data_IF_569187299525
#
_entry.id   IF_569187299525
#
_cell.length_a   1.000
_cell.length_b   1.000
_cell.length_c   1.000
_cell.angle_alpha   90.00
_cell.angle_beta   90.00
_cell.angle_gamma   90.00
#
_symmetry.space_group_name_H-M   'P 1'
#
loop_
_entity.id
_entity.type
_entity.pdbx_description
1 polymer ?
#
# COMPACT_ATOMS: atom_id res chain seq x y z
N UNK A 1 -11.46 0.43 32.71
CA UNK A 1 -12.27 1.15 34.29
C UNK A 1 -12.79 1.84 33.30
N UNK A 2 -13.47 3.02 34.04
CA UNK A 2 -14.10 3.85 33.19
C UNK A 2 -13.12 5.21 33.27
N UNK A 3 -13.20 6.05 32.24
CA UNK A 3 -12.30 7.32 31.69
C UNK A 3 -12.85 8.41 32.82
N UNK A 4 -12.46 8.97 34.06
CA UNK A 4 -13.25 9.60 34.85
C UNK A 4 -12.46 10.84 34.94
N UNK A 5 -12.94 12.22 35.68
CA UNK A 5 -11.96 13.17 35.90
C UNK A 5 -11.15 12.96 36.99
N UNK A 6 -10.66 12.05 38.04
CA UNK A 6 -9.61 11.86 38.56
C UNK A 6 -8.79 11.17 38.13
N UNK A 7 -8.99 10.42 37.16
CA UNK A 7 -7.72 9.73 36.59
C UNK A 7 -7.34 10.19 35.39
N UNK A 8 -8.04 11.82 34.63
CA UNK A 8 -7.65 12.58 34.10
C UNK A 8 -6.82 13.94 34.54
N UNK A 9 -7.39 13.73 35.77
CA UNK A 9 -6.47 14.56 36.59
C UNK A 9 -4.96 13.78 37.36
N UNK A 10 -4.90 12.94 37.15
CA UNK A 10 -4.21 12.19 37.64
C UNK A 10 -3.21 11.54 36.46
N UNK A 11 -3.51 11.59 35.06
CA UNK A 11 -3.21 11.30 33.99
C UNK A 11 -1.87 12.69 33.56
N UNK A 12 -3.10 13.62 33.54
CA UNK A 12 -2.33 15.49 33.35
C UNK A 12 -1.25 16.01 34.61
N UNK A 13 -1.52 14.89 35.78
CA UNK A 13 -0.38 15.29 36.63
C UNK A 13 0.94 14.40 36.34
N UNK A 14 0.76 13.32 36.40
CA UNK A 14 1.72 12.74 35.10
C UNK A 14 2.70 12.75 33.66
N UNK A 15 2.07 13.40 32.81
CA UNK A 15 2.05 14.11 31.79
C UNK A 15 2.92 15.25 31.66
N UNK A 16 3.03 15.97 33.28
CA UNK A 16 3.13 17.26 33.29
C UNK A 16 2.69 18.39 32.61
N UNK A 17 1.04 17.98 32.14
CA UNK A 17 0.23 18.87 31.43
C UNK A 17 -0.55 20.02 32.85
N UNK A 18 -1.27 20.74 32.08
CA UNK A 18 -1.94 21.59 33.26
C UNK A 18 -3.60 20.82 33.76
N UNK A 19 -3.63 21.88 34.97
CA UNK A 19 -4.52 21.22 35.45
C UNK A 19 -5.79 21.65 35.31
N UNK A 20 -6.08 22.82 34.84
CA UNK A 20 -6.82 23.68 34.16
C UNK A 20 -6.99 22.64 32.87
N UNK A 21 -8.62 21.85 32.25
CA UNK A 21 -8.32 21.12 31.16
C UNK A 21 -8.10 21.62 29.35
N UNK A 22 -9.28 22.75 29.83
CA UNK A 22 -9.28 23.55 28.68
C UNK A 22 -8.11 24.22 28.02
N UNK A 23 -6.83 24.29 29.03
CA UNK A 23 -5.49 24.44 28.33
C UNK A 23 -4.39 23.70 27.40
N UNK A 24 -5.01 22.35 27.73
CA UNK A 24 -4.28 21.17 27.45
C UNK A 24 -4.59 21.19 25.90
N UNK A 25 -3.65 21.09 24.98
CA UNK A 25 -3.42 21.14 23.10
C UNK A 25 -3.57 19.36 23.13
N UNK A 26 -2.74 18.53 23.88
CA UNK A 26 -2.53 17.10 24.17
C UNK A 26 -3.14 16.51 25.48
N UNK A 27 -3.83 15.10 25.12
CA UNK A 27 -3.62 14.15 26.16
C UNK A 27 -3.74 12.71 26.03
N UNK A 28 -2.82 12.38 26.71
CA UNK A 28 -1.85 11.40 26.87
C UNK A 28 -2.81 10.36 27.65
N UNK A 29 -3.81 9.64 27.04
CA UNK A 29 -4.71 8.37 28.25
C UNK A 29 -4.23 6.62 28.02
N UNK A 30 -3.15 6.20 26.70
CA UNK A 30 -2.62 5.48 26.75
C UNK A 30 -2.40 3.99 27.47
N UNK A 31 -2.16 2.73 27.35
CA UNK A 31 -2.47 1.91 27.98
C UNK A 31 -3.10 1.63 29.46
N UNK A 32 -4.28 2.44 29.82
CA UNK A 32 -4.69 2.34 31.02
C UNK A 32 -5.81 1.27 31.26
N UNK A 33 -6.36 0.50 30.07
CA UNK A 33 -7.63 -0.37 30.09
C UNK A 33 -8.57 0.30 30.46
N UNK A 34 -8.70 1.59 29.77
CA UNK A 34 -10.28 2.12 29.91
C UNK A 34 -11.03 1.44 28.95
N UNK A 35 -12.42 1.02 29.40
CA UNK A 35 -13.50 0.59 28.61
C UNK A 35 -14.29 1.14 27.86
N UNK A 36 -14.19 3.00 28.28
CA UNK A 36 -15.36 3.69 27.82
C UNK A 36 -15.19 4.58 28.03
N UNK A 37 -14.77 5.75 27.05
CA UNK A 37 -14.63 7.27 26.92
C UNK A 37 -15.50 7.92 27.96
N UNK A 38 -15.24 9.16 28.49
CA UNK A 38 -15.52 9.95 29.35
C UNK A 38 -14.69 11.22 30.23
N UNK A 39 -15.80 11.88 30.69
CA UNK A 39 -14.97 13.31 31.81
C UNK A 39 -14.18 13.90 30.02
N UNK A 40 -14.42 14.10 29.40
CA UNK A 40 -13.33 15.05 28.21
C UNK A 40 -14.43 16.11 27.70
N UNK A 41 -15.74 16.67 28.51
CA UNK A 41 -16.13 17.69 28.55
C UNK A 41 -15.51 18.72 28.62
N UNK A 42 -14.78 18.95 29.16
CA UNK A 42 -13.68 19.98 30.03
C UNK A 42 -12.56 20.35 28.88
N UNK A 43 -12.23 19.71 28.05
CA UNK A 43 -11.29 19.80 27.16
C UNK A 43 -11.33 20.63 25.80
N UNK A 44 -11.94 21.34 25.74
CA UNK A 44 -12.52 22.01 24.58
C UNK A 44 -11.22 22.75 23.50
N UNK A 45 -10.53 22.61 24.40
CA UNK A 45 -8.81 23.48 23.24
C UNK A 45 -8.21 21.91 22.54
N UNK A 46 -8.70 20.84 23.15
CA UNK A 46 -7.85 19.50 22.77
C UNK A 46 -7.64 19.42 21.16
N UNK A 47 -6.33 19.17 20.73
CA UNK A 47 -5.89 18.82 19.31
C UNK A 47 -5.57 17.57 18.85
N UNK A 48 -4.91 17.13 20.01
CA UNK A 48 -4.54 15.04 19.85
C UNK A 48 -5.23 15.14 20.68
N UNK A 49 -5.84 13.51 20.40
CA UNK A 49 -6.17 12.85 21.75
C UNK A 49 -5.45 11.43 21.10
N UNK A 50 -5.13 10.52 22.15
CA UNK A 50 -4.23 9.68 22.16
C UNK A 50 -4.89 8.67 23.00
N UNK A 51 -5.85 7.37 22.98
CA UNK A 51 -6.23 6.22 23.67
C UNK A 51 -6.03 5.30 23.07
N UNK A 52 -4.49 4.86 22.92
CA UNK A 52 -3.73 3.64 22.48
C UNK A 52 -3.51 2.92 23.59
N UNK A 53 -4.29 1.62 22.57
CA UNK A 53 -3.40 0.06 24.19
C UNK A 53 -4.89 -0.21 25.12
N UNK A 54 -5.92 0.80 24.98
CA UNK A 54 -6.95 0.61 25.52
C UNK A 54 -8.13 -0.86 25.71
N UNK A 55 -9.23 -1.16 26.27
CA UNK A 55 -10.19 -1.57 25.77
C UNK A 55 -11.75 -1.47 25.55
N UNK A 56 -11.54 0.06 24.74
CA UNK A 56 -12.75 0.66 24.55
C UNK A 56 -13.40 -0.12 23.54
N UNK A 57 -14.93 -0.38 23.93
CA UNK A 57 -15.78 -0.98 22.76
C UNK A 57 -16.31 -0.23 21.96
N UNK A 58 -16.39 1.11 22.40
CA UNK A 58 -17.43 1.73 21.70
C UNK A 58 -16.78 3.14 21.88
N UNK A 59 -16.94 4.22 20.88
CA UNK A 59 -16.72 6.17 20.55
C UNK A 59 -17.26 6.71 20.98
N UNK A 60 -18.60 6.29 21.57
CA UNK A 60 -19.93 7.04 21.77
C UNK A 60 -19.64 7.88 23.50
N UNK A 61 -18.33 7.60 23.99
CA UNK A 61 -18.38 9.03 24.83
C UNK A 61 -17.36 10.40 24.17
N UNK A 62 -17.17 10.24 23.52
CA UNK A 62 -16.61 11.33 22.88
C UNK A 62 -17.81 12.80 22.78
N UNK A 63 -17.14 13.71 23.33
CA UNK A 63 -18.01 15.24 22.96
C UNK A 63 -17.68 15.83 21.95
N UNK A 64 -18.47 16.57 21.47
CA UNK A 64 -17.98 17.49 20.49
C UNK A 64 -16.75 18.44 20.69
N UNK A 65 -15.64 18.19 20.34
CA UNK A 65 -14.87 18.58 20.17
C UNK A 65 -14.32 19.82 18.96
N UNK A 66 -14.15 20.56 19.28
CA UNK A 66 -13.98 21.85 18.11
C UNK A 66 -12.57 21.99 17.54
N UNK A 67 -11.69 21.56 18.06
CA UNK A 67 -10.06 21.57 17.68
C UNK A 67 -9.86 20.58 17.40
N UNK A 68 -10.34 19.51 17.67
CA UNK A 68 -9.62 18.14 17.33
C UNK A 68 -9.15 17.91 15.95
N UNK A 69 -7.77 17.57 16.01
CA UNK A 69 -7.27 17.09 14.55
C UNK A 69 -6.92 15.91 14.34
N UNK A 70 -6.44 15.04 15.47
CA UNK A 70 -5.74 14.02 15.45
C UNK A 70 -6.18 12.93 16.93
N UNK A 71 -7.12 12.06 16.32
CA UNK A 71 -7.68 10.92 17.07
C UNK A 71 -6.92 9.58 17.23
N UNK A 72 -6.25 9.27 18.08
CA UNK A 72 -5.76 7.72 18.07
C UNK A 72 -5.69 6.82 18.90
N UNK A 73 -6.83 5.98 18.57
CA UNK A 73 -7.96 4.86 18.40
C UNK A 73 -7.38 3.76 18.60
N UNK A 74 -5.85 3.46 18.12
CA UNK A 74 -5.24 2.17 17.55
C UNK A 74 -5.15 0.75 19.06
N UNK A 75 -5.33 0.04 18.87
CA UNK A 75 -5.19 -1.10 19.64
C UNK A 75 -6.21 -1.16 20.96
N UNK A 76 -7.63 -1.26 20.46
CA UNK A 76 -8.63 -1.33 20.96
C UNK A 76 -9.57 -2.47 20.93
N UNK A 77 -11.26 -2.34 21.21
CA UNK A 77 -11.98 -3.39 21.37
C UNK A 77 -13.29 -2.88 20.25
N UNK A 78 -12.60 -1.96 19.39
CA UNK A 78 -14.51 -1.58 18.66
C UNK A 78 -14.48 -2.28 17.39
N UNK A 79 -16.00 -2.65 17.61
CA UNK A 79 -16.24 -3.42 16.77
C UNK A 79 -17.27 -2.57 15.45
N UNK A 80 -17.69 -1.20 15.61
CA UNK A 80 -18.07 -0.28 14.93
C UNK A 80 -17.73 0.82 15.36
N UNK A 81 -17.97 1.80 14.37
CA UNK A 81 -17.81 3.25 14.60
C UNK A 81 -19.43 3.91 14.66
N UNK A 82 -19.69 4.80 16.04
CA UNK A 82 -21.13 5.27 15.82
C UNK A 82 -21.63 6.41 14.98
N UNK A 83 -22.19 6.25 13.92
CA UNK A 83 -22.69 7.27 13.16
C UNK A 83 -23.14 8.21 14.04
N UNK A 84 -22.51 9.98 13.19
CA UNK A 84 -22.39 10.87 13.95
C UNK A 84 -21.38 11.47 14.75
N UNK A 85 -20.78 10.86 15.86
CA UNK A 85 -19.77 11.25 16.74
C UNK A 85 -18.85 11.46 16.07
N UNK A 86 -18.24 10.82 15.11
CA UNK A 86 -16.81 12.00 14.19
C UNK A 86 -17.16 12.73 13.51
N UNK A 87 -18.93 12.79 12.97
CA UNK A 87 -19.22 14.57 12.59
C UNK A 87 -19.22 15.59 13.52
N UNK A 88 -19.44 15.59 14.71
CA UNK A 88 -19.02 16.13 15.74
C UNK A 88 -17.90 16.92 15.56
N UNK A 89 -16.72 16.28 15.09
CA UNK A 89 -15.16 16.68 15.10
C UNK A 89 -14.89 17.30 13.55
N UNK A 90 -15.34 18.84 14.02
CA UNK A 90 -15.27 19.53 12.35
C UNK A 90 -13.72 19.46 12.06
N UNK A 91 -13.12 19.22 12.53
CA UNK A 91 -11.77 19.80 12.32
C UNK A 91 -10.67 18.41 12.06
N UNK A 92 -11.34 17.25 12.33
CA UNK A 92 -10.58 15.94 12.25
C UNK A 92 -9.55 16.15 11.07
N UNK A 93 -8.53 15.75 11.32
CA UNK A 93 -7.51 15.73 10.22
C UNK A 93 -7.16 14.10 9.96
N UNK A 94 -6.72 13.88 11.04
CA UNK A 94 -5.79 12.58 11.54
C UNK A 94 -6.55 11.55 12.07
N UNK A 95 -7.22 10.05 11.66
CA UNK A 95 -7.90 9.60 12.53
C UNK A 95 -6.98 8.10 12.43
N UNK A 96 -6.75 7.36 13.58
CA UNK A 96 -6.00 5.75 13.36
C UNK A 96 -6.97 4.92 14.40
N UNK A 97 -7.51 3.83 13.93
CA UNK A 97 -8.24 3.32 14.21
C UNK A 97 -7.30 1.59 13.90
N UNK A 98 -6.42 1.55 13.85
CA UNK A 98 -5.82 0.18 13.40
C UNK A 98 -5.87 -0.75 14.36
N UNK A 99 -5.68 -1.77 14.70
CA UNK A 99 -5.87 -3.04 15.29
C UNK A 99 -6.97 -3.21 16.17
N UNK A 100 -8.19 -3.23 15.75
CA UNK A 100 -9.54 -3.49 16.28
C UNK A 100 -10.19 -3.93 15.62
N UNK A 101 -11.16 -4.50 16.28
CA UNK A 101 -12.31 -5.85 15.30
C UNK A 101 -13.16 -4.75 14.26
N UNK A 102 -13.26 -3.44 13.82
CA UNK A 102 -13.75 -3.09 13.08
C UNK A 102 -14.73 -3.50 11.54
N UNK A 103 -16.13 -3.80 12.03
CA UNK A 103 -16.87 -4.54 10.75
C UNK A 103 -17.28 -3.40 9.31
N UNK A 104 -17.37 -2.16 9.92
CA UNK A 104 -17.51 -0.83 9.05
C UNK A 104 -17.25 0.15 9.32
N UNK A 105 -16.87 1.23 8.62
CA UNK A 105 -16.58 2.29 8.21
C UNK A 105 -17.32 3.40 8.84
N UNK A 106 -18.68 3.17 8.78
CA UNK A 106 -20.33 3.85 8.41
C UNK A 106 -19.77 4.90 9.43
N UNK A 107 -19.39 4.77 10.54
CA UNK A 107 -19.28 6.06 11.53
C UNK A 107 -18.54 7.49 10.63
N UNK A 108 -17.34 7.25 9.54
CA UNK A 108 -17.31 8.45 8.95
C UNK A 108 -17.78 9.09 8.22
N UNK A 109 -18.90 8.64 8.10
CA UNK A 109 -19.67 9.69 7.35
C UNK A 109 -20.15 11.13 7.69
N UNK A 110 -19.69 12.23 6.48
CA UNK A 110 -19.85 13.47 7.48
C UNK A 110 -18.11 14.01 7.60
N UNK A 111 -17.10 13.03 7.58
CA UNK A 111 -15.61 13.38 8.20
C UNK A 111 -15.03 14.25 7.23
N UNK A 112 -15.33 15.70 6.31
CA UNK A 112 -15.15 15.90 5.09
C UNK A 112 -13.68 16.52 5.39
N UNK A 113 -13.05 17.16 6.55
CA UNK A 113 -12.24 17.34 6.26
C UNK A 113 -10.89 16.14 6.79
N UNK A 114 -11.29 15.23 6.83
CA UNK A 114 -10.11 13.87 7.16
C UNK A 114 -9.17 13.46 6.14
N UNK A 115 -8.51 13.49 6.23
CA UNK A 115 -6.86 13.37 4.56
C UNK A 115 -6.31 12.49 5.42
N UNK A 116 -6.15 11.87 6.94
CA UNK A 116 -5.21 10.76 6.96
C UNK A 116 -6.10 9.72 7.88
N UNK A 117 -6.11 8.54 7.23
CA UNK A 117 -7.05 7.33 7.90
C UNK A 117 -5.83 6.14 7.73
N UNK A 118 -5.77 5.44 8.98
CA UNK A 118 -5.29 4.66 9.28
C UNK A 118 -6.26 3.49 10.15
N UNK A 119 -6.57 2.17 9.30
CA UNK A 119 -7.64 1.27 9.34
C UNK A 119 -7.31 0.01 8.95
N UNK A 120 -5.86 -0.62 9.32
CA UNK A 120 -5.46 -1.16 9.06
C UNK A 120 -5.32 -2.72 10.18
N UNK A 121 -5.08 -3.64 10.12
CA UNK A 121 -5.44 -4.69 11.31
C UNK A 121 -6.43 -4.80 11.87
N UNK A 122 -8.05 -4.89 10.65
CA UNK A 122 -9.22 -4.42 11.14
C UNK A 122 -9.91 -5.98 10.34
N UNK A 123 -11.70 -6.19 10.66
CA UNK A 123 -12.38 -7.29 10.19
C UNK A 123 -12.85 -6.69 8.72
N UNK A 124 -12.61 -5.61 7.99
CA UNK A 124 -13.43 -5.32 7.18
C UNK A 124 -13.59 -5.88 5.72
N UNK A 125 -14.79 -6.61 5.57
CA UNK A 125 -14.55 -7.53 4.73
C UNK A 125 -15.22 -6.90 3.16
N UNK A 126 -16.52 -6.35 3.20
CA UNK A 126 -17.45 -6.15 2.13
C UNK A 126 -16.93 -4.86 2.04
N UNK A 127 -16.96 -4.02 0.25
CA UNK A 127 -17.18 -2.34 0.49
C UNK A 127 -18.08 -1.62 0.14
N UNK A 128 -19.43 -2.14 0.75
CA UNK A 128 -20.24 -1.27 1.35
C UNK A 128 -20.01 -0.89 2.89
N UNK A 129 -19.16 -1.19 3.85
CA UNK A 129 -18.37 -1.27 4.92
C UNK A 129 -17.29 -0.03 4.45
N UNK A 130 -16.81 0.54 3.57
CA UNK A 130 -16.43 1.39 3.10
C UNK A 130 -16.65 2.70 2.15
N UNK A 131 -18.33 2.53 1.97
CA UNK A 131 -19.15 3.63 1.15
C UNK A 131 -18.81 4.73 1.78
N UNK A 132 -18.65 4.95 3.30
CA UNK A 132 -18.44 6.13 3.79
C UNK A 132 -17.10 7.33 3.15
N UNK A 133 -16.32 6.35 2.92
CA UNK A 133 -14.90 7.30 2.64
C UNK A 133 -15.39 7.96 1.57
N UNK A 134 -16.05 7.82 0.48
CA UNK A 134 -16.77 8.60 -0.65
C UNK A 134 -17.29 9.91 -0.20
N UNK A 135 -17.49 10.07 1.25
CA UNK A 135 -18.04 11.54 1.83
C UNK A 135 -16.81 12.39 1.59
N UNK A 136 -15.56 11.39 2.22
CA UNK A 136 -14.92 12.04 3.14
C UNK A 136 -13.61 12.64 1.74
N UNK A 137 -14.07 13.73 0.92
CA UNK A 137 -13.65 14.27 -0.18
C UNK A 137 -11.88 14.91 0.00
N UNK A 138 -11.34 14.93 1.04
CA UNK A 138 -9.96 15.15 1.19
C UNK A 138 -8.98 14.49 1.85
N UNK A 139 -9.18 13.42 1.82
CA UNK A 139 -8.37 12.33 2.12
C UNK A 139 -7.00 11.85 1.00
N UNK A 140 -6.35 12.20 1.30
CA UNK A 140 -5.10 12.18 1.03
C UNK A 140 -4.23 10.54 0.95
N UNK A 141 -4.35 9.82 2.24
CA UNK A 141 -3.63 8.59 2.98
C UNK A 141 -4.71 8.20 3.46
N UNK A 142 -4.80 6.83 3.05
CA UNK A 142 -5.62 5.55 3.65
C UNK A 142 -4.55 4.45 4.01
N UNK A 143 -4.84 3.68 4.65
CA UNK A 143 -4.22 2.54 5.07
C UNK A 143 -5.49 1.53 6.19
N UNK A 144 -6.03 0.53 4.68
CA UNK A 144 -6.75 -0.70 5.45
C UNK A 144 -6.21 -1.86 5.13
N UNK A 145 -4.37 -1.96 5.51
CA UNK A 145 -3.83 -2.99 5.77
C UNK A 145 -4.70 -4.68 6.67
N UNK A 146 -4.00 -5.63 6.30
CA UNK A 146 -4.60 -6.88 6.90
C UNK A 146 -6.16 -7.39 6.84
N UNK A 147 -7.16 -6.47 6.68
CA UNK A 147 -8.07 -6.48 6.35
C UNK A 147 -8.80 -7.48 5.67
N UNK A 148 -10.01 -8.06 5.64
CA UNK A 148 -10.59 -9.08 4.73
C UNK A 148 -11.33 -8.77 3.30
N UNK A 149 -11.03 -7.63 2.83
CA UNK A 149 -11.37 -6.88 1.59
C UNK A 149 -11.40 -7.73 0.21
N UNK A 150 -12.52 -8.35 -0.20
CA UNK A 150 -12.07 -9.33 -1.37
C UNK A 150 -12.48 -8.77 -2.84
N UNK A 151 -13.46 -7.88 -2.93
CA UNK A 151 -13.86 -7.34 -3.96
C UNK A 151 -13.07 -5.99 -4.54
N UNK A 152 -11.73 -6.12 -5.00
CA UNK A 152 -10.65 -5.18 -5.20
C UNK A 152 -11.34 -4.01 -6.37
N UNK A 153 -12.58 -4.39 -7.30
CA UNK A 153 -12.99 -3.86 -8.31
C UNK A 153 -14.11 -2.96 -8.10
N UNK A 154 -14.86 -3.38 -7.23
CA UNK A 154 -15.51 -2.22 -6.46
C UNK A 154 -15.13 -1.27 -5.66
N UNK A 155 -14.01 -2.06 -4.70
CA UNK A 155 -13.14 -1.39 -3.74
C UNK A 155 -12.33 0.10 -4.91
N UNK A 156 -11.84 -0.21 -6.03
CA UNK A 156 -11.13 0.80 -7.19
C UNK A 156 -12.18 1.41 -7.52
N UNK A 157 -14.03 1.24 -7.96
CA UNK A 157 -15.02 2.03 -8.02
C UNK A 157 -15.10 3.06 -7.22
N UNK A 158 -15.17 2.45 -5.76
CA UNK A 158 -15.29 3.76 -4.78
C UNK A 158 -14.02 4.83 -4.59
N UNK A 159 -12.61 4.59 -4.91
CA UNK A 159 -11.51 4.93 -4.25
C UNK A 159 -11.22 5.94 -5.69
N UNK A 160 -11.81 5.34 -6.55
CA UNK A 160 -11.56 6.94 -8.01
C UNK A 160 -12.54 7.68 -7.51
N UNK A 161 -13.20 8.18 -6.41
CA UNK A 161 -14.09 9.36 -5.93
C UNK A 161 -13.44 10.25 -5.45
N UNK A 162 -12.29 9.77 -4.91
CA UNK A 162 -11.45 10.18 -3.92
C UNK A 162 -10.27 11.37 -4.86
N UNK A 163 -10.48 12.77 -5.24
CA UNK A 163 -9.73 13.34 -5.79
C UNK A 163 -8.22 13.71 -5.36
N UNK A 164 -8.07 13.50 -3.82
CA UNK A 164 -6.70 14.04 -3.46
C UNK A 164 -6.06 12.72 -2.91
N UNK A 165 -6.27 11.43 -3.19
CA UNK A 165 -5.54 10.51 -2.93
C UNK A 165 -4.40 9.87 -3.16
N UNK A 166 -3.45 10.09 -2.29
CA UNK A 166 -1.73 10.11 -2.82
C UNK A 166 -1.41 8.42 -2.47
N UNK A 167 -1.53 8.06 -1.31
CA UNK A 167 -1.19 7.08 -0.69
C UNK A 167 -2.32 5.93 -0.15
N UNK A 168 -2.46 4.68 -0.93
CA UNK A 168 -2.85 3.69 -0.61
C UNK A 168 -2.45 2.70 0.14
N UNK A 169 -2.69 1.67 0.99
CA UNK A 169 -2.31 0.66 1.42
C UNK A 169 -2.84 -0.84 1.48
N UNK A 170 -3.16 -1.30 0.61
CA UNK A 170 -4.33 -3.11 0.78
C UNK A 170 -3.12 -4.03 1.10
N UNK A 171 -2.43 -4.26 1.22
CA UNK A 171 -1.16 -5.38 1.58
C UNK A 171 -2.06 -5.63 2.73
N UNK A 172 -2.27 -7.47 2.44
CA UNK A 172 -2.38 -8.47 3.37
C UNK A 172 -4.11 -8.49 3.51
N UNK A 173 -4.88 -7.92 1.90
CA UNK A 173 -6.33 -8.19 1.89
C UNK A 173 -6.30 -9.36 0.98
N UNK A 174 -7.18 -9.93 0.93
CA UNK A 174 -7.60 -10.98 0.03
C UNK A 174 -7.39 -10.54 -1.67
N UNK A 175 -7.96 -9.28 -1.83
CA UNK A 175 -8.00 -8.61 -3.09
C UNK A 175 -7.04 -8.53 -3.88
N UNK A 176 -5.61 -8.45 -3.06
CA UNK A 176 -4.74 -8.40 -3.04
C UNK A 176 -4.11 -9.86 -4.21
N UNK A 177 -4.49 -11.01 -3.98
CA UNK A 177 -4.66 -12.44 -4.66
C UNK A 177 -5.23 -12.69 -5.50
N UNK A 178 -6.86 -11.82 -5.21
CA UNK A 178 -7.82 -12.08 -6.56
C UNK A 178 -7.92 -10.93 -7.20
N UNK A 179 -7.25 -9.78 -7.75
CA UNK A 179 -7.12 -9.14 -8.48
C UNK A 179 -5.53 -9.44 -9.70
N UNK A 180 -6.27 -9.60 -11.10
CA UNK A 180 -4.72 -9.84 -11.70
C UNK A 180 -3.86 -8.50 -11.83
N UNK A 181 -2.84 -8.59 -11.96
CA UNK A 181 -1.71 -7.47 -11.71
C UNK A 181 -1.86 -6.75 -10.95
N UNK A 182 -2.67 -6.96 -9.60
CA UNK A 182 -2.99 -6.10 -9.14
C UNK A 182 -2.40 -4.68 -9.27
N UNK A 183 -1.28 -4.34 -8.94
CA UNK A 183 -0.61 -2.96 -8.64
C UNK A 183 -0.34 -2.30 -10.06
N UNK A 184 -0.81 -2.97 -11.19
CA UNK A 184 -0.45 -1.97 -12.42
C UNK A 184 -1.92 -1.66 -12.57
N UNK A 185 -3.48 -2.68 -12.03
CA UNK A 185 -4.60 -2.56 -12.35
C UNK A 185 -5.07 -0.92 -11.64
N UNK A 186 -4.28 -1.63 -10.41
CA UNK A 186 -4.67 -0.51 -8.86
C UNK A 186 -3.97 0.80 -9.42
N UNK A 187 -3.02 1.30 -9.88
CA UNK A 187 -2.22 2.48 -10.77
C UNK A 187 -3.23 2.97 -12.01
N UNK A 188 -3.77 2.47 -12.79
CA UNK A 188 -4.07 2.70 -14.08
C UNK A 188 -5.54 3.05 -13.35
N UNK A 189 -6.08 2.89 -12.77
CA UNK A 189 -7.50 3.06 -12.08
C UNK A 189 -7.08 4.91 -11.62
N UNK A 190 -6.05 4.72 -10.51
CA UNK A 190 -5.79 5.72 -9.52
C UNK A 190 -4.93 6.42 -10.16
N UNK A 191 -4.95 7.44 -11.06
CA UNK A 191 -4.02 8.47 -11.70
C UNK A 191 -3.12 9.28 -10.73
N UNK A 192 -3.90 9.85 -9.84
CA UNK A 192 -3.96 10.69 -8.20
C UNK A 192 -3.10 9.55 -7.46
N UNK A 193 -2.08 8.77 -7.50
CA UNK A 193 -1.93 7.96 -6.36
C UNK A 193 -0.45 8.17 -6.76
N UNK A 194 0.36 8.38 -5.71
CA UNK A 194 1.72 8.17 -5.43
C UNK A 194 2.91 7.67 -4.96
N UNK A 195 1.98 6.73 -3.99
CA UNK A 195 2.31 5.80 -3.07
C UNK A 195 1.26 4.53 -3.13
N UNK A 196 1.59 3.43 -3.49
CA UNK A 196 0.98 2.16 -3.19
C UNK A 196 2.13 1.17 -2.64
N UNK A 197 1.05 0.87 -0.88
CA UNK A 197 1.70 -0.37 -0.80
C UNK A 197 3.32 0.55 -0.06
N UNK A 198 4.31 -0.34 0.24
CA UNK A 198 5.63 0.30 0.60
C UNK A 198 6.45 1.09 -0.66
N UNK A 199 5.93 1.43 -1.86
CA UNK A 199 6.67 1.40 -2.68
C UNK A 199 5.59 3.04 -3.74
N UNK A 200 6.82 3.90 -3.68
CA UNK A 200 6.63 5.05 -4.40
C UNK A 200 6.12 4.55 -6.00
N UNK A 201 5.08 5.44 -7.06
CA UNK A 201 4.50 5.03 -8.42
C UNK A 201 6.21 5.71 -9.01
N UNK A 202 6.46 5.07 -9.97
CA UNK A 202 7.39 5.85 -10.77
C UNK A 202 6.86 6.41 -12.17
N UNK A 203 7.42 7.52 -12.85
CA UNK A 203 6.47 7.78 -14.30
C UNK A 203 6.75 6.76 -14.94
N UNK A 204 7.43 6.04 -15.52
CA UNK A 204 7.94 4.98 -15.98
C UNK A 204 6.71 3.85 -15.71
N UNK A 205 6.58 3.25 -14.64
CA UNK A 205 5.74 2.33 -13.91
C UNK A 205 4.14 2.93 -13.96
N UNK A 206 3.80 4.51 -13.99
CA UNK A 206 3.01 4.60 -14.22
C UNK A 206 1.90 4.45 -16.03
N UNK A 207 2.95 5.13 -16.46
CA UNK A 207 3.12 4.96 -17.96
C UNK A 207 2.90 3.41 -18.35
N UNK A 208 3.21 2.35 -17.84
CA UNK A 208 3.78 1.03 -18.29
C UNK A 208 1.83 0.34 -17.81
N UNK A 209 1.68 1.08 -16.65
CA UNK A 209 0.54 0.51 -16.00
C UNK A 209 -0.81 0.87 -16.71
N UNK A 210 -1.03 2.29 -17.17
CA UNK A 210 -2.24 3.20 -18.55
C UNK A 210 -1.96 2.37 -19.59
N UNK A 211 -0.33 1.95 -20.14
CA UNK A 211 -0.47 1.36 -21.40
C UNK A 211 -1.03 -0.27 -21.86
N UNK A 212 -0.66 -0.65 -20.25
CA UNK A 212 -0.66 -2.00 -19.80
C UNK A 212 -2.50 -2.16 -19.81
N UNK A 213 -3.32 -1.21 -19.08
CA UNK A 213 -4.54 -1.28 -19.14
C UNK A 213 -5.73 -0.74 -20.44
N UNK A 214 -4.94 -0.26 -21.67
CA UNK A 214 -5.28 0.11 -23.14
C UNK A 214 -5.03 -0.57 -23.68
N UNK A 215 -3.37 -1.65 -23.58
CA UNK A 215 -3.32 -2.39 -24.89
C UNK A 215 -2.67 -3.33 -24.42
N UNK A 216 -2.59 -4.15 -23.36
CA UNK A 216 -1.89 -5.00 -22.75
C UNK A 216 -0.49 -5.32 -22.91
N UNK A 217 -0.03 -6.72 -22.91
CA UNK A 217 1.24 -6.55 -22.57
C UNK A 217 2.41 -6.07 -23.77
N UNK A 218 1.32 -6.02 -24.69
CA UNK A 218 2.42 -5.36 -25.69
C UNK A 218 2.33 -3.74 -26.16
N UNK A 219 1.49 -2.81 -25.57
CA UNK A 219 1.25 -1.66 -24.99
C UNK A 219 2.07 -1.38 -24.00
N UNK A 220 2.09 -2.34 -23.10
CA UNK A 220 3.48 -2.20 -21.68
C UNK A 220 4.67 -1.75 -22.45
N UNK A 221 5.18 -2.82 -23.93
CA UNK A 221 6.65 -3.23 -23.87
C UNK A 221 6.51 -2.06 -24.99
N UNK A 222 6.10 -1.38 -25.32
CA UNK A 222 5.87 -0.57 -26.45
C UNK A 222 6.34 0.86 -25.32
N UNK A 223 5.41 1.11 -24.33
CA UNK A 223 5.59 2.37 -23.42
C UNK A 223 7.03 2.24 -22.44
N UNK A 224 7.02 1.51 -22.30
CA UNK A 224 8.36 1.00 -21.85
C UNK A 224 9.55 1.15 -22.57
N UNK A 225 9.16 0.49 -23.68
CA UNK A 225 10.56 1.12 -24.73
C UNK A 225 10.91 2.83 -25.20
N UNK A 226 9.74 3.17 -25.56
CA UNK A 226 9.54 4.63 -25.77
C UNK A 226 10.29 5.63 -24.58
N UNK A 227 9.87 4.79 -23.05
CA UNK A 227 10.41 5.93 -22.00
C UNK A 227 11.78 5.32 -21.62
N UNK A 228 12.52 4.24 -22.05
CA UNK A 228 14.15 4.25 -22.29
C UNK A 228 14.47 5.19 -23.54
N UNK A 229 14.20 4.67 -24.43
CA UNK A 229 14.74 5.53 -25.32
C UNK A 229 14.37 7.63 -25.20
N UNK A 230 13.74 7.71 -24.49
CA UNK A 230 13.13 9.26 -24.32
C UNK A 230 14.65 9.67 -22.79
N UNK A 231 14.85 8.97 -22.20
CA UNK A 231 16.06 9.10 -21.00
C UNK A 231 17.03 8.89 -21.61
N UNK A 232 17.29 7.85 -22.88
CA UNK A 232 18.69 7.98 -23.27
C UNK A 232 18.94 9.21 -24.55
N UNK A 233 17.90 9.51 -25.12
CA UNK A 233 18.03 10.83 -25.92
C UNK A 233 18.32 12.06 -25.00
N UNK A 234 17.93 12.41 -23.71
CA UNK A 234 17.70 13.09 -22.65
C UNK A 234 18.90 13.60 -22.04
N UNK A 235 20.10 12.04 -22.14
CA UNK A 235 21.06 11.84 -21.73
C UNK A 235 22.11 12.05 -23.24
N UNK A 236 21.92 11.84 -24.18
CA UNK A 236 22.97 11.68 -25.16
C UNK A 236 22.82 13.37 -25.39
N UNK A 237 21.30 14.27 -24.97
CA UNK A 237 21.60 15.53 -25.23
C UNK A 237 22.44 16.72 -24.10
N UNK A 238 22.35 15.84 -23.16
CA UNK A 238 23.44 16.69 -21.69
C UNK A 238 24.74 16.07 -22.03
N UNK A 239 24.73 14.86 -22.69
CA UNK A 239 26.28 14.53 -22.79
C UNK A 239 27.11 15.52 -23.86
N UNK A 240 26.22 15.90 -25.15
CA UNK A 240 26.69 16.36 -26.28
C UNK A 240 26.87 17.90 -25.90
N UNK A 241 25.81 18.16 -24.90
CA UNK A 241 25.64 19.84 -24.36
C UNK A 241 26.98 20.16 -23.65
N UNK A 242 27.26 18.93 -22.94
CA UNK A 242 28.51 19.11 -21.92
C UNK A 242 29.58 19.29 -22.83
N UNK A 243 29.76 18.57 -23.96
CA UNK A 243 30.66 18.70 -24.81
C UNK A 243 30.91 19.79 -25.57
N UNK A 244 30.24 20.11 -26.03
CA UNK A 244 30.40 21.69 -26.79
C UNK A 244 30.60 23.02 -25.81
N UNK A 245 30.47 22.56 -24.49
CA UNK A 245 30.99 23.96 -23.54
C UNK A 245 32.20 23.14 -22.72
N UNK A 246 32.68 21.98 -22.99
CA UNK A 246 33.82 21.69 -22.85
C UNK A 246 34.86 22.24 -24.34
N UNK A 247 34.79 22.19 -25.57
CA UNK A 247 35.66 21.99 -26.61
C UNK A 247 35.00 23.84 -26.97
N UNK A 248 34.18 24.64 -26.47
CA UNK A 248 34.41 25.92 -26.38
C UNK A 248 35.40 26.55 -25.82
N UNK A 249 35.08 26.12 -24.80
CA UNK A 249 36.61 26.15 -23.14
C UNK A 249 37.56 26.36 -23.55
N UNK A 250 37.63 25.13 -24.29
CA UNK A 250 38.61 24.25 -25.07
C UNK A 250 39.76 25.48 -26.15
N UNK A 251 38.51 26.08 -26.75
CA UNK A 251 39.02 26.54 -28.06
C UNK A 251 39.67 28.12 -27.57
N UNK A 252 38.97 28.56 -27.37
CA UNK A 252 38.94 30.02 -26.09
C UNK A 252 40.36 30.02 -25.24
N UNK A 253 40.85 29.31 -24.59
CA UNK A 253 42.00 28.48 -24.18
C UNK A 253 43.14 28.19 -25.01
N UNK A 254 42.60 28.26 -26.01
CA UNK A 254 44.37 27.72 -27.59
C UNK A 254 44.28 28.92 -28.04
N UNK A 255 43.07 29.74 -28.45
CA UNK A 255 43.26 31.00 -28.95
C UNK A 255 43.80 32.09 -28.26
N UNK A 256 43.86 31.76 -26.73
CA UNK A 256 44.29 32.57 -25.66
C UNK A 256 46.00 32.54 -25.39
N UNK A 257 46.15 31.41 -25.73
CA UNK A 257 47.47 30.96 -25.54
C UNK A 257 48.27 31.09 -27.09
N UNK A 258 47.59 31.90 -28.35
CA UNK A 258 48.27 32.15 -29.55
C UNK A 258 48.57 30.36 -30.57
N UNK A 259 47.77 29.68 -29.89
CA UNK A 259 47.44 27.88 -30.49
C UNK A 259 46.66 28.47 -31.49
N UNK A 260 46.81 27.45 -32.39
CA UNK A 260 45.64 26.88 -33.49
C UNK A 260 44.39 26.31 -32.96
N UNK A 261 43.21 27.06 -32.95
CA UNK A 261 41.72 27.01 -32.12
C UNK A 261 41.34 25.42 -32.58
N UNK A 262 41.57 25.32 -34.18
CA UNK A 262 40.89 24.08 -34.29
C UNK A 262 41.90 22.73 -34.00
N UNK A 263 42.76 22.77 -33.44
CA UNK A 263 43.56 21.59 -32.52
C UNK A 263 42.53 20.86 -31.36
N UNK A 264 42.37 19.33 -31.43
CA UNK A 264 41.24 18.95 -30.48
C UNK A 264 41.90 18.64 -29.06
N UNK A 265 41.03 18.71 -28.26
CA UNK A 265 41.08 18.65 -26.86
C UNK A 265 41.87 16.89 -26.38
N UNK A 266 42.78 17.00 -26.03
CA UNK A 266 43.45 15.24 -25.80
C UNK A 266 42.67 14.47 -25.30
N UNK A 267 42.00 15.17 -24.04
CA UNK A 267 41.21 14.16 -23.14
C UNK A 267 39.82 14.05 -23.78
N UNK A 268 39.09 14.63 -24.91
CA UNK A 268 37.84 14.33 -25.90
C UNK A 268 38.58 13.41 -26.57
N UNK A 269 39.71 13.04 -27.52
CA UNK A 269 39.74 12.78 -28.61
C UNK A 269 39.70 11.08 -28.21
N UNK A 270 40.15 10.61 -27.01
CA UNK A 270 40.27 9.32 -26.36
C UNK A 270 38.72 9.03 -25.48
N UNK A 271 37.68 9.59 -26.04
CA UNK A 271 36.37 9.42 -25.44
C UNK A 271 35.03 9.51 -26.70
N UNK A 272 35.67 9.01 -27.69
CA UNK A 272 34.63 8.70 -28.85
C UNK A 272 33.64 7.81 -28.51
N UNK A 273 32.50 8.36 -29.17
CA UNK A 273 30.92 8.15 -28.88
C UNK A 273 30.76 6.51 -28.98
N UNK A 274 30.66 5.54 -28.10
CA UNK A 274 30.11 3.99 -28.18
C UNK A 274 30.38 3.11 -29.19
N UNK A 275 32.27 3.44 -29.78
CA UNK A 275 33.01 2.57 -30.44
C UNK A 275 33.87 1.44 -29.68
N UNK A 276 32.78 0.18 -29.10
CA UNK A 276 33.71 -0.68 -29.27
C UNK A 276 34.66 -0.89 -27.83
N UNK A 277 34.10 -0.53 -26.93
CA UNK A 277 34.26 -0.97 -25.36
C UNK A 277 33.17 -2.04 -25.31
N UNK A 278 33.12 -3.55 -26.78
CA UNK A 278 33.02 -4.54 -26.46
C UNK A 278 33.78 -5.31 -25.28
N UNK A 279 33.53 -5.40 -23.95
CA UNK A 279 33.94 -6.13 -23.10
C UNK A 279 34.09 -7.91 -23.44
N UNK A 280 34.75 -7.79 -24.96
CA UNK A 280 34.40 -9.50 -25.98
C UNK A 280 33.93 -9.88 -25.14
N UNK A 281 32.05 -10.49 -25.06
CA UNK A 281 31.40 -10.74 -24.23
C UNK A 281 31.94 -12.89 -24.14
N UNK A 282 32.38 -12.71 -22.81
CA UNK A 282 33.02 -13.76 -22.41
C UNK A 282 32.43 -15.13 -22.69
N UNK A 283 33.64 -15.89 -23.34
CA UNK A 283 32.88 -17.31 -24.59
C UNK A 283 32.29 -18.21 -23.59
N UNK A 284 32.03 -18.26 -22.22
CA UNK A 284 31.58 -18.96 -21.90
C UNK A 284 30.12 -18.17 -21.38
N UNK A 285 29.90 -16.82 -21.30
CA UNK A 285 28.70 -16.63 -21.50
C UNK A 285 28.17 -16.32 -23.19
N UNK A 286 28.31 -16.33 -23.96
CA UNK A 286 27.66 -16.27 -25.63
C UNK A 286 27.77 -18.16 -25.61
N UNK A 287 28.42 -18.94 -24.94
CA UNK A 287 28.20 -19.95 -25.40
C UNK A 287 26.92 -20.78 -23.93
N UNK A 288 26.93 -19.67 -23.15
CA UNK A 288 25.76 -20.16 -21.90
C UNK A 288 24.18 -19.48 -22.65
N UNK A 289 24.50 -18.08 -23.76
CA UNK A 289 23.60 -17.87 -24.16
C UNK A 289 22.77 -18.95 -25.27
N UNK A 290 24.00 -18.87 -25.66
CA UNK A 290 23.28 -20.04 -27.70
C UNK A 290 23.01 -21.32 -26.77
N UNK A 291 23.29 -21.86 -26.45
CA UNK A 291 22.81 -22.86 -25.43
C UNK A 291 21.58 -22.83 -24.59
N UNK A 292 20.88 -21.79 -23.87
CA UNK A 292 19.97 -21.36 -23.88
C UNK A 292 18.85 -21.13 -24.91
N UNK A 293 19.08 -20.09 -25.74
CA UNK A 293 18.41 -20.54 -26.55
C UNK A 293 18.33 -21.20 -27.97
N UNK A 294 19.17 -22.31 -27.97
CA UNK A 294 18.73 -23.80 -28.19
C UNK A 294 17.89 -24.56 -27.16
N UNK A 295 18.06 -24.51 -25.89
CA UNK A 295 16.97 -25.03 -25.14
C UNK A 295 15.46 -24.59 -25.38
N UNK A 296 15.15 -23.18 -25.67
CA UNK A 296 14.16 -22.81 -25.78
C UNK A 296 13.33 -22.88 -27.00
N UNK A 297 14.45 -23.23 -28.11
CA UNK A 297 14.27 -23.23 -29.11
C UNK A 297 13.71 -24.55 -29.56
N UNK A 298 14.71 -25.78 -28.56
CA UNK A 298 14.34 -27.47 -28.86
C UNK A 298 12.86 -27.56 -27.79
N UNK A 299 12.68 -26.88 -26.71
CA UNK A 299 11.29 -26.47 -25.68
C UNK A 299 10.15 -26.03 -26.76
N UNK A 300 10.28 -25.20 -27.88
CA UNK A 300 9.27 -24.46 -28.49
C UNK A 300 8.97 -25.47 -29.80
N UNK A 301 10.19 -26.49 -30.49
CA UNK A 301 9.35 -27.11 -31.24
C UNK A 301 8.87 -28.61 -30.67
N UNK A 302 9.40 -29.10 -29.30
CA UNK A 302 8.67 -30.00 -29.03
C UNK A 302 7.18 -29.75 -28.24
N UNK A 303 6.69 -28.37 -28.31
CA UNK A 303 5.64 -27.58 -28.07
C UNK A 303 4.46 -27.48 -29.09
N UNK A 304 5.03 -27.67 -30.27
CA UNK A 304 4.92 -27.24 -31.74
C UNK A 304 4.21 -28.60 -32.29
N UNK A 305 5.15 -29.44 -32.33
CA UNK A 305 5.46 -31.16 -32.27
C UNK A 305 4.57 -32.20 -31.52
N UNK A 306 3.61 -31.31 -30.45
CA UNK A 306 2.52 -32.13 -29.67
C UNK A 306 1.31 -32.48 -29.71
N UNK A 307 0.66 -32.33 -31.40
CA UNK A 307 -0.12 -32.50 -31.79
C UNK A 307 -0.05 -34.33 -32.10
N UNK A 308 0.78 -34.80 -32.92
CA UNK A 308 1.37 -36.29 -33.50
C UNK A 308 2.25 -37.20 -32.90
N UNK A 309 1.75 -37.76 -31.69
CA UNK A 309 2.56 -38.94 -30.87
C UNK A 309 4.00 -39.03 -30.77
N UNK A 310 4.55 -40.26 -30.30
CA UNK A 310 3.55 -41.05 -29.46
C UNK A 310 4.22 -41.20 -27.65
N UNK A 311 3.34 -41.65 -26.86
CA UNK A 311 3.76 -41.44 -25.20
C UNK A 311 4.91 -42.42 -24.97
N UNK A 312 6.44 -42.21 -24.71
CA UNK A 312 7.22 -42.98 -24.44
C UNK A 312 8.75 -42.35 -24.36
N UNK A 313 9.00 -41.85 -23.76
CA UNK A 313 10.74 -41.21 -23.20
C UNK A 313 10.37 -40.86 -21.41
N UNK A 314 11.21 -41.38 -21.14
CA UNK A 314 10.98 -41.78 -19.26
C UNK A 314 11.21 -40.52 -18.18
N UNK A 315 10.25 -39.99 -17.37
CA UNK A 315 10.71 -39.11 -16.63
C UNK A 315 12.58 -39.56 -15.70
N UNK A 316 12.65 -40.74 -16.09
CA UNK A 316 14.40 -41.56 -15.26
C UNK A 316 15.44 -40.57 -15.92
N UNK A 317 15.14 -40.23 -17.44
CA UNK A 317 16.68 -39.50 -18.40
C UNK A 317 16.67 -38.14 -17.44
N UNK A 318 15.36 -37.53 -17.52
CA UNK A 318 15.44 -36.03 -16.70
C UNK A 318 15.83 -35.94 -15.25
N UNK A 319 14.85 -36.72 -14.91
CA UNK A 319 15.67 -36.63 -13.19
C UNK A 319 17.03 -36.61 -13.26
N UNK A 320 18.22 -37.83 -14.28
CA UNK A 320 18.94 -38.21 -14.31
C UNK A 320 19.95 -36.76 -14.25
N UNK A 321 19.59 -36.55 -15.42
CA UNK A 321 20.04 -34.94 -15.88
C UNK A 321 19.97 -33.69 -14.91
N UNK A 322 18.95 -33.95 -14.17
CA UNK A 322 18.44 -33.05 -13.18
C UNK A 322 19.57 -33.48 -11.98
N UNK A 323 19.62 -35.15 -11.34
CA UNK A 323 20.72 -35.41 -10.38
C UNK A 323 21.97 -34.77 -10.79
N UNK A 324 22.58 -35.01 -11.65
CA UNK A 324 24.31 -34.23 -12.33
C UNK A 324 24.36 -33.25 -12.51
N UNK A 325 23.02 -32.41 -12.81
CA UNK A 325 23.20 -30.23 -12.36
C UNK A 325 23.20 -29.98 -11.19
N UNK A 326 22.48 -31.16 -10.03
CA UNK A 326 22.32 -30.83 -8.65
C UNK A 326 23.36 -30.57 -8.09
N UNK A 327 24.45 -32.12 -8.32
CA UNK A 327 25.77 -32.63 -8.25
C UNK A 327 27.09 -31.90 -8.36
N UNK A 328 26.87 -31.13 -10.15
CA UNK A 328 27.75 -30.12 -10.02
C UNK A 328 27.67 -28.73 -9.79
N UNK A 329 26.74 -28.82 -9.48
CA UNK A 329 26.12 -27.32 -8.09
C UNK A 329 26.97 -27.24 -7.19
N UNK A 330 26.02 -28.55 -6.26
CA UNK A 330 27.38 -28.50 -5.18
C UNK A 330 28.42 -29.24 -5.10
N UNK A 331 29.10 -29.67 -5.92
CA UNK A 331 30.57 -29.68 -5.80
C UNK A 331 31.44 -27.99 -6.52
N UNK A 332 30.47 -27.11 -6.93
CA UNK A 332 31.18 -25.48 -7.36
C UNK A 332 31.21 -25.03 -5.54
N UNK A 333 29.97 -25.47 -5.12
CA UNK A 333 29.77 -24.45 -3.60
C UNK A 333 30.45 -25.39 -2.79
N UNK A 334 30.96 -26.50 -2.94
CA UNK A 334 31.50 -26.82 -1.75
C UNK A 334 33.03 -26.56 -1.81
N UNK A 335 33.69 -26.09 -3.57
CA UNK A 335 34.94 -26.01 -3.85
C UNK A 335 35.20 -24.34 -3.57
N UNK A 336 34.38 -23.48 -3.65
CA UNK A 336 33.71 -21.76 -3.51
C UNK A 336 34.15 -22.03 -1.70
N UNK A 337 32.90 -22.46 -0.86
CA UNK A 337 33.48 -22.43 0.34
C UNK A 337 34.53 -23.33 1.21
N UNK A 338 35.37 -24.16 0.78
CA UNK A 338 36.93 -24.51 0.74
C UNK A 338 38.11 -23.20 0.18
N UNK A 339 37.73 -22.54 -0.61
CA UNK A 339 38.30 -21.61 -1.24
C UNK A 339 38.02 -20.27 0.42
N UNK A 340 36.77 -20.03 0.43
CA UNK A 340 36.77 -19.38 1.67
C UNK A 340 37.13 -19.59 2.68
N UNK A 341 37.19 -21.14 3.17
CA UNK A 341 37.61 -21.36 4.08
C UNK A 341 39.40 -21.45 4.71
N UNK A 342 39.77 -21.61 3.09
CA UNK A 342 41.45 -21.44 2.65
C UNK A 342 41.72 -19.47 3.01
N UNK A 343 41.22 -18.67 2.85
CA UNK A 343 41.02 -17.37 2.95
C UNK A 343 41.00 -16.63 4.60
N UNK A 344 39.82 -17.67 5.23
CA UNK A 344 39.80 -17.18 6.73
C UNK A 344 40.54 -18.12 7.80
N UNK A 345 41.79 -18.88 6.83
CA UNK A 345 42.93 -19.38 7.79
C UNK A 345 43.66 -19.02 7.41
N UNK A 346 43.98 -17.81 6.97
CA UNK A 346 45.05 -16.98 6.66
C UNK A 346 45.84 -16.53 7.81
N UNK A 347 47.11 -16.59 8.67
CA UNK A 347 47.03 -15.83 9.78
C UNK A 347 47.64 -14.38 9.73
N UNK A 348 47.41 -13.47 10.47
CA UNK A 348 47.60 -12.20 10.37
C UNK A 348 49.62 -11.42 10.85
N UNK A 349 49.81 -11.23 9.10
CA UNK A 349 51.05 -10.94 9.42
C UNK A 349 50.97 -9.66 10.00
N UNK A 350 52.26 -9.67 11.13
CA UNK A 350 52.71 -8.97 12.46
C UNK A 350 53.79 -8.06 11.91
N UNK A 351 53.04 -6.60 11.03
CA UNK A 351 53.76 -5.55 10.37
C UNK A 351 54.34 -4.69 11.58
N UNK A 352 54.58 -4.97 12.86
CA UNK A 352 55.18 -4.11 14.19
C UNK A 352 56.16 -3.23 13.54
N UNK A 353 55.76 -2.21 13.07
CA UNK A 353 56.76 -0.76 13.38
C UNK A 353 55.82 0.39 13.99
N UNK A 354 56.83 0.65 14.92
CA UNK A 354 56.27 1.52 16.09
C UNK A 354 56.23 3.09 16.13
N UNK A 355 55.75 3.15 17.54
CA UNK A 355 55.31 4.34 18.14
C UNK A 355 55.10 5.75 17.91
N UNK A 356 53.85 6.22 17.74
CA UNK A 356 53.41 7.73 17.27
C UNK A 356 52.27 8.03 18.38
N UNK A 357 52.32 8.80 19.12
CA UNK A 357 51.02 9.86 19.93
C UNK A 357 49.76 10.36 19.02
N UNK A 358 48.34 10.48 19.07
CA UNK A 358 48.17 10.16 20.83
C UNK A 358 45.97 9.97 20.54
N UNK A 359 45.98 10.01 21.98
CA UNK A 359 44.66 10.59 22.52
C UNK A 359 43.28 10.58 21.19
N UNK A 360 42.41 9.45 21.66
CA UNK A 360 40.45 9.93 22.09
C UNK A 360 40.18 8.66 22.61
N UNK A 361 39.05 8.41 23.58
CA UNK A 361 37.85 7.56 23.63
C UNK A 361 36.97 7.22 23.14
N UNK A 362 36.55 6.46 23.14
CA UNK A 362 35.28 6.08 22.63
C UNK A 362 34.49 4.94 23.02
N UNK A 363 33.25 4.81 23.55
CA UNK A 363 32.88 4.37 25.07
C UNK A 363 32.24 2.57 23.98
N UNK A 364 31.75 1.71 24.41
CA UNK A 364 31.78 0.31 24.78
C UNK A 364 30.28 0.42 24.11
N UNK A 365 30.02 -0.25 22.88
CA UNK A 365 28.64 -1.14 23.06
C UNK A 365 28.81 -2.50 22.30
N UNK A 366 28.04 -3.58 22.85
CA UNK A 366 28.20 -5.01 22.91
C UNK A 366 27.12 -5.36 21.04
N UNK A 367 27.75 -6.49 20.61
CA UNK A 367 26.83 -6.96 18.77
C UNK A 367 25.37 -7.53 19.64
N UNK A 368 24.61 -7.33 18.59
CA UNK A 368 23.11 -8.00 18.81
C UNK A 368 23.18 -9.45 18.47
N UNK A 369 22.46 -10.12 19.18
CA UNK A 369 22.18 -11.90 19.72
C UNK A 369 21.29 -11.75 18.30
N UNK A 370 21.18 -12.81 17.35
CA UNK A 370 20.28 -12.94 16.43
C UNK A 370 19.52 -14.62 17.04
N UNK A 371 17.97 -14.86 16.47
CA UNK A 371 17.57 -16.17 17.22
C UNK A 371 17.86 -17.16 16.47
N UNK A 372 17.96 -18.67 16.66
CA UNK A 372 17.69 -19.87 16.10
C UNK A 372 16.15 -20.13 15.78
N UNK A 373 16.03 -20.54 14.32
CA UNK A 373 15.01 -21.16 14.10
C UNK A 373 15.07 -22.61 13.84
N UNK A 374 14.14 -23.61 14.72
CA UNK A 374 14.06 -25.06 14.41
C UNK A 374 13.47 -25.70 13.09
N UNK A 375 13.85 -26.50 12.99
CA UNK A 375 12.70 -26.99 11.46
C UNK A 375 13.26 -28.65 11.81
N UNK A 376 12.23 -29.03 12.00
CA UNK A 376 12.43 -30.72 12.52
C UNK A 376 10.98 -31.47 11.05
N UNK A 377 11.51 -32.62 10.82
CA UNK A 377 10.08 -32.93 9.76
C UNK A 377 9.67 -34.56 10.45
N UNK A 378 8.81 -34.45 9.86
CA UNK A 378 8.11 -35.75 10.22
C UNK A 378 8.15 -36.73 9.50
N UNK A 379 7.61 -38.43 10.17
CA UNK A 379 8.48 -39.26 9.00
C UNK A 379 7.27 -40.33 9.35
N UNK A 380 6.43 -40.91 8.46
CA UNK A 380 5.65 -41.73 8.40
C UNK A 380 6.24 -42.83 7.82
N UNK A 381 5.35 -43.60 8.95
CA UNK A 381 6.22 -45.47 8.93
C UNK A 381 4.51 -46.39 8.75
N UNK A 382 4.37 -47.36 7.94
CA UNK A 382 3.19 -47.94 7.82
C UNK A 382 2.99 -49.28 9.26
N UNK A 383 1.92 -49.72 9.91
CA UNK A 383 1.55 -50.89 10.58
C UNK A 383 2.52 -52.36 10.34
N UNK A 384 1.87 -53.14 11.03
CA UNK A 384 0.85 -53.82 10.72
C UNK A 384 -0.37 -54.53 11.80
N UNK A 385 -1.77 -54.39 11.35
CA UNK A 385 -2.54 -55.51 11.51
C UNK A 385 -2.83 -56.33 12.73
N UNK A 386 -4.39 -56.37 13.18
CA UNK A 386 -5.38 -57.74 13.78
C UNK A 386 -5.45 -57.33 15.31
N UNK A 387 -6.36 -57.95 15.57
CA UNK A 387 -6.99 -58.00 16.91
C UNK A 387 -8.44 -57.65 17.13
N UNK A 388 -9.34 -59.09 17.23
CA UNK A 388 -10.98 -58.71 17.03
C UNK A 388 -11.78 -58.74 18.99
N UNK A 389 -12.95 -57.99 18.91
CA UNK A 389 -13.43 -58.40 20.13
C UNK A 389 -14.06 -57.64 21.18
N UNK A 390 -15.46 -56.85 20.93
CA UNK A 390 -16.14 -57.90 22.14
C UNK A 390 -16.88 -57.26 23.47
N UNK A 391 -17.94 -56.49 23.29
CA UNK A 391 -19.25 -56.64 24.24
C UNK A 391 -19.03 -55.72 25.49
N UNK A 392 -20.16 -55.28 25.87
CA UNK A 392 -21.02 -55.03 27.41
C UNK A 392 -20.34 -54.48 28.68
N UNK A 393 -20.95 -53.42 29.38
CA UNK A 393 -22.02 -53.56 29.79
C UNK A 393 -22.31 -52.45 30.84
N UNK A 394 -23.59 -52.20 30.83
CA UNK A 394 -24.50 -51.15 32.26
C UNK A 394 -25.25 -52.03 32.41
N UNK A 395 -25.89 -51.62 33.86
CA UNK A 395 -27.11 -50.53 33.76
C UNK A 395 -27.42 -50.58 35.07
N UNK A 396 -28.86 -49.59 34.89
CA UNK A 396 -29.46 -48.47 35.95
C UNK A 396 -28.62 -47.42 37.29
N UNK A 397 -29.66 -46.65 37.45
CA UNK A 397 -30.70 -45.90 37.19
C UNK A 397 -31.03 -44.83 38.18
N UNK A 398 -32.32 -44.11 38.57
CA UNK A 398 -34.00 -44.06 38.24
C UNK A 398 -34.63 -42.82 38.35
N UNK A 399 -35.03 -42.82 37.39
CA UNK A 399 -36.39 -41.66 37.68
C UNK A 399 -36.99 -40.77 37.52
N UNK A 400 -38.13 -40.11 37.58
CA UNK A 400 -39.08 -39.05 37.80
C UNK A 400 -38.91 -38.21 36.69
N UNK A 401 -40.04 -37.52 35.21
CA UNK A 401 -41.15 -37.18 35.24
C UNK A 401 -41.52 -35.98 35.74
N UNK A 402 -42.19 -35.17 35.31
CA UNK A 402 -43.35 -34.94 34.73
C UNK A 402 -42.81 -33.75 33.39
N UNK A 403 -44.04 -33.50 32.57
CA UNK A 403 -44.69 -33.20 31.64
C UNK A 403 -45.53 -31.90 32.13
N UNK A 404 -45.83 -30.61 31.85
CA UNK A 404 -46.76 -31.09 29.69
C UNK A 404 -46.96 -29.80 29.38
N UNK A 405 -47.33 -29.58 27.80
CA UNK A 405 -48.26 -28.86 27.37
C UNK A 405 -48.53 -27.50 27.10
N UNK A 406 -48.35 -27.03 25.91
CA UNK A 406 -48.89 -25.59 25.58
C UNK A 406 -50.68 -25.80 25.43
N UNK A 407 -51.38 -24.92 25.38
CA UNK A 407 -52.44 -24.29 24.40
C UNK A 407 -52.93 -22.77 25.31
N UNK A 408 -52.97 -21.70 24.57
CA UNK A 408 -53.97 -20.59 23.77
C UNK A 408 -54.50 -20.20 25.45
N UNK A 409 -54.99 -18.95 24.50
CA UNK A 409 -56.04 -17.96 24.96
C UNK A 409 -56.27 -16.84 25.89
N UNK A 410 -56.82 -15.65 25.20
CA UNK A 410 -57.98 -14.51 26.45
C UNK A 410 -56.94 -13.25 26.72
N UNK A 411 -57.50 -12.16 26.14
CA UNK A 411 -57.13 -10.84 27.02
C UNK A 411 -58.38 -10.08 27.23
N UNK A 412 -58.20 -9.36 28.27
CA UNK A 412 -58.79 -8.40 28.56
C UNK A 412 -58.73 -6.67 28.01
N UNK A 413 -58.96 -6.50 26.97
CA UNK A 413 -59.56 -4.61 27.14
C UNK A 413 -59.82 -3.69 28.54
N UNK A 414 -59.28 -2.57 28.39
CA UNK A 414 -60.33 -1.57 28.86
C UNK A 414 -59.51 0.02 28.95
N UNK A 415 -59.89 1.06 27.68
CA UNK A 415 -60.57 2.53 28.70
C UNK A 415 -59.40 3.39 28.44
N UNK A 416 -59.57 4.75 27.71
CA UNK A 416 -58.96 6.09 27.88
C UNK A 416 -57.72 6.33 26.40
N UNK A 417 -58.28 7.50 25.70
CA UNK A 417 -59.33 8.06 25.10
C UNK A 417 -58.88 9.32 26.19
N UNK A 418 -58.82 10.46 25.90
CA UNK A 418 -58.39 11.18 24.57
C UNK A 418 -57.06 11.91 24.27
N UNK A 419 -56.43 12.78 23.17
CA UNK A 419 -57.23 13.52 21.96
C UNK A 419 -57.45 14.74 22.88
N UNK A 420 -57.11 16.20 21.51
CA UNK A 420 -56.78 16.51 20.57
C UNK A 420 -55.85 17.84 20.51
N UNK A 421 -55.22 18.34 19.75
CA UNK A 421 -55.37 18.92 17.93
C UNK A 421 -54.01 18.93 17.80
N UNK A 422 -53.74 19.45 16.09
CA UNK A 422 -54.35 20.04 15.24
C UNK A 422 -53.60 21.27 15.01
N UNK A 423 -53.17 21.62 13.92
CA UNK A 423 -52.57 23.09 13.62
C UNK A 423 -51.56 23.20 12.45
N UNK A 424 -51.52 22.78 11.71
CA UNK A 424 -51.62 23.55 9.93
C UNK A 424 -50.40 24.39 9.98
N UNK A 425 -50.29 24.61 8.35
CA UNK A 425 -49.04 25.14 7.58
C UNK A 425 -49.53 26.68 6.91
N UNK A 426 -48.62 27.85 6.96
CA UNK A 426 -48.79 28.20 5.52
C UNK A 426 -47.70 28.34 4.26
N UNK A 427 -48.07 28.81 3.72
CA UNK A 427 -47.02 29.07 2.00
C UNK A 427 -46.37 29.68 1.89
N UNK A 428 -45.16 29.16 0.79
CA UNK A 428 -43.81 30.48 0.08
C UNK A 428 -44.92 32.26 -0.23
N UNK A 429 -44.37 32.91 -0.23
CA UNK A 429 -43.89 33.93 -1.23
C UNK A 429 -43.02 34.34 -1.30
N UNK A 430 -42.26 35.52 -2.71
CA UNK A 430 -41.63 35.97 -2.76
C UNK A 430 -40.96 37.06 -2.59
N UNK A 431 -40.05 37.42 -2.56
CA UNK A 431 -39.31 39.14 -2.66
C UNK A 431 -37.80 39.32 -2.34
N UNK A 432 -36.83 40.01 -2.58
CA UNK A 432 -35.52 40.63 -1.42
C UNK A 432 -33.84 40.61 -2.49
N UNK A 433 -34.02 41.06 -3.21
CA UNK A 433 -32.83 42.12 -3.87
C UNK A 433 -31.34 41.15 -3.09
N UNK A 434 -30.52 41.15 -4.64
CA UNK A 434 -28.98 40.73 -4.21
C UNK A 434 -28.07 41.75 -4.87
N UNK A 435 -27.64 42.40 -4.69
CA UNK A 435 -26.28 43.23 -5.54
C UNK A 435 -25.32 42.85 -6.23
N UNK A 436 -25.13 43.83 -7.14
CA UNK A 436 -23.86 44.04 -8.06
C UNK A 436 -23.88 42.99 -9.02
N UNK A 437 -23.52 43.36 -10.25
CA UNK A 437 -22.44 43.89 -10.71
C UNK A 437 -21.02 43.94 -11.87
N UNK A 438 -21.18 44.38 -12.97
CA UNK A 438 -19.89 44.07 -13.17
C UNK A 438 -19.09 42.42 -13.60
N UNK A 439 -19.01 41.83 -14.77
CA UNK A 439 -18.60 42.85 -16.42
C UNK A 439 -17.43 41.75 -17.41
N UNK A 440 -18.01 42.43 -18.80
CA UNK A 440 -16.88 42.21 -19.87
C UNK A 440 -17.39 40.81 -20.44
N UNK A 441 -17.52 40.88 -21.73
CA UNK A 441 -17.72 39.68 -22.96
C UNK A 441 -16.42 40.15 -23.79
N UNK A 442 -15.62 39.81 -24.53
CA UNK A 442 -15.17 40.12 -26.04
C UNK A 442 -15.75 39.41 -27.04
N UNK A 443 -16.10 40.00 -27.94
CA UNK A 443 -16.77 40.25 -28.93
C UNK A 443 -16.38 39.30 -30.36
N UNK A 444 -17.43 38.28 -31.12
CA UNK A 444 -16.69 37.46 -32.89
C UNK A 444 -17.58 38.16 -33.28
N UNK A 445 -17.87 38.55 -34.26
CA UNK A 445 -18.78 39.29 -35.35
C UNK A 445 -17.73 38.98 -36.68
N UNK A 446 -18.85 38.53 -37.41
CA UNK A 446 -18.56 38.71 -38.65
C UNK A 446 -19.36 37.70 -39.79
N UNK A 447 -20.17 38.11 -40.81
CA UNK A 447 -21.77 37.22 -41.08
C UNK A 447 -20.71 37.40 -42.68
N UNK A 448 -21.58 35.94 -42.96
CA UNK A 448 -22.42 35.98 -44.45
C UNK A 448 -21.74 36.60 -45.69
N UNK A 449 -22.46 36.18 -47.00
CA UNK A 449 -23.59 35.73 -47.36
C UNK A 449 -23.41 34.54 -48.46
N UNK A 450 -24.33 33.79 -49.21
CA UNK A 450 -24.99 33.90 -50.29
C UNK A 450 -24.56 31.88 -50.66
N UNK A 451 -26.03 31.45 -51.24
CA UNK A 451 -26.68 30.45 -51.86
C UNK A 451 -26.36 30.44 -53.91
N UNK A 452 -26.75 29.56 -54.51
CA UNK A 452 -26.61 28.47 -54.13
C UNK A 452 -26.43 27.66 -55.66
N UNK A 453 -25.99 25.79 -55.77
CA UNK A 453 -25.93 25.46 -57.43
C UNK A 453 -25.38 25.96 -58.48
N UNK A 454 -24.63 24.86 -59.00
CA UNK A 454 -24.87 24.52 -60.86
C UNK A 454 -23.74 22.96 -60.90
N UNK A 455 -24.43 22.19 -61.57
CA UNK A 455 -23.70 20.72 -61.88
C UNK A 455 -22.76 21.18 -63.33
N UNK A 456 -21.74 19.96 -63.27
CA UNK A 456 -20.89 19.92 -64.72
C UNK A 456 -20.59 18.71 -64.34
N UNK A 457 -20.36 17.74 -65.42
CA UNK A 457 -19.76 16.55 -65.62
C UNK A 457 -18.31 16.74 -66.11
N UNK A 458 -17.28 15.53 -66.12
CA UNK A 458 -15.75 15.87 -67.19
C UNK A 458 -14.67 16.26 -66.54
N UNK A 459 -13.82 15.88 -67.28
CA UNK A 459 -13.32 14.73 -67.54
C UNK A 459 -12.06 13.69 -66.24
#
# INVERSE_FOLDING_TARGET
>A
MAMDAASLAALCKQHRLYQTPALNDRLYANFRGFTAIGALEAYTGLRALFLEGNALDSVAGLPPLPELRCLFLQQNALLALEPGVLAALPQLDTLNVGGNALTSLAGLAGCTQLRTLVAADNSLAFTDALAALATCTQLESVDLQNNKLEDGQALLGLLKGLPHLKCLYLRGNPLVSKLPSYRKTTIAALPGLTYLDDRPITELERACAEAWAAGGLDGEREARAAFHQREQEREARQVAALREIREAGWRKRREALGLDPEGGDPDLEGLTDDAELEEAEPAELRSARDRLAAFTAARQAVAADAEEAPPGLMDADVEAVLEESRASRAALLAEAAAQQAQQAAAPPQSSCLGSGTCEAEAAVAPPPVLPAVPTARQTVVLGPSCGDAGAEAAPAGEQEQESEASVHTACPTAAGVQAVEAGTAPQLMDSGEAIGSECSVPSRASSSDDEPDILEELD
#
